data_IF_326000672669
#
_entry.id   IF_326000672669
#
_cell.length_a   1.000
_cell.length_b   1.000
_cell.length_c   1.000
_cell.angle_alpha   90.00
_cell.angle_beta   90.00
_cell.angle_gamma   90.00
#
_symmetry.space_group_name_H-M   'P 1'
#
loop_
_entity.id
_entity.type
_entity.pdbx_description
1 polymer ?
#
# COMPACT_ATOMS: atom_id res chain seq x y z
N UNK A 1 22.58 -2.31 -26.97
CA UNK A 1 23.55 -2.78 -26.03
C UNK A 1 22.92 -2.99 -24.45
N UNK A 2 21.94 -2.84 -23.79
CA UNK A 2 21.31 -3.29 -22.93
C UNK A 2 21.18 -4.44 -22.68
N UNK A 3 21.09 -5.62 -23.19
CA UNK A 3 21.27 -7.05 -23.09
C UNK A 3 22.92 -7.30 -22.27
N UNK A 4 23.57 -6.78 -21.86
CA UNK A 4 24.89 -6.54 -20.94
C UNK A 4 24.82 -6.84 -19.58
N UNK A 5 23.93 -6.55 -18.96
CA UNK A 5 23.46 -6.67 -17.34
C UNK A 5 22.57 -7.70 -16.98
N UNK A 6 22.07 -8.56 -17.49
CA UNK A 6 21.03 -9.43 -17.57
C UNK A 6 21.40 -10.75 -16.60
N UNK A 7 21.78 -10.37 -15.19
CA UNK A 7 21.77 -11.53 -14.37
C UNK A 7 20.24 -12.27 -14.02
N UNK A 8 20.56 -12.95 -12.68
CA UNK A 8 19.20 -13.52 -12.42
C UNK A 8 18.48 -12.42 -11.66
N UNK A 9 17.14 -12.30 -11.84
CA UNK A 9 16.22 -11.07 -11.18
C UNK A 9 15.01 -11.93 -10.92
N UNK A 10 14.60 -11.15 -9.34
CA UNK A 10 13.14 -11.28 -9.02
C UNK A 10 12.47 -10.31 -8.79
N UNK A 11 11.28 -10.88 -9.53
CA UNK A 11 10.16 -9.97 -9.35
C UNK A 11 8.84 -10.40 -8.81
N UNK A 12 7.81 -9.47 -8.71
CA UNK A 12 6.56 -9.64 -8.43
C UNK A 12 5.93 -9.31 -9.24
N UNK A 13 4.97 -10.09 -9.90
CA UNK A 13 3.16 -9.68 -10.90
C UNK A 13 2.15 -10.09 -10.07
N UNK A 14 0.95 -9.05 -10.39
CA UNK A 14 -0.47 -10.04 -10.03
C UNK A 14 -1.05 -10.43 -11.22
N UNK A 15 -1.78 -10.98 -10.71
CA UNK A 15 -3.13 -11.82 -11.92
C UNK A 15 -4.47 -11.96 -11.42
N UNK A 16 -5.15 -11.73 -12.55
CA UNK A 16 -6.43 -12.17 -12.18
C UNK A 16 -7.16 -13.32 -12.55
N UNK A 17 -7.52 -14.22 -11.26
CA UNK A 17 -8.00 -15.47 -11.40
C UNK A 17 -9.31 -15.52 -11.44
N UNK A 18 -10.10 -16.36 -11.91
CA UNK A 18 -11.66 -16.50 -11.68
C UNK A 18 -12.39 -15.93 -10.73
N UNK A 19 -12.09 -15.60 -9.31
CA UNK A 19 -12.76 -15.32 -8.12
C UNK A 19 -11.53 -14.30 -7.59
N UNK A 20 -10.20 -14.57 -7.82
CA UNK A 20 -9.30 -13.68 -6.66
C UNK A 20 -8.19 -13.28 -7.52
N UNK A 21 -7.35 -12.22 -6.82
CA UNK A 21 -6.31 -12.27 -7.59
C UNK A 21 -4.74 -12.86 -6.98
N UNK A 22 -4.45 -13.39 -7.64
CA UNK A 22 -3.18 -14.07 -7.43
C UNK A 22 -1.28 -13.33 -7.58
N UNK A 23 -0.61 -13.46 -6.90
CA UNK A 23 0.46 -13.18 -6.90
C UNK A 23 1.72 -13.77 -7.25
N UNK A 24 2.46 -13.69 -8.36
CA UNK A 24 3.51 -14.50 -8.98
C UNK A 24 5.00 -14.20 -8.80
N UNK A 25 5.66 -14.78 -7.45
CA UNK A 25 6.92 -14.52 -7.59
C UNK A 25 8.13 -15.01 -8.07
N UNK A 26 8.93 -14.36 -8.84
CA UNK A 26 9.18 -15.14 -10.14
C UNK A 26 10.82 -14.97 -9.76
N UNK A 27 11.42 -15.85 -10.02
CA UNK A 27 13.35 -15.84 -10.30
C UNK A 27 13.25 -16.54 -11.62
N UNK A 28 13.52 -15.25 -12.54
CA UNK A 28 13.82 -15.30 -13.80
C UNK A 28 15.45 -15.22 -14.35
N UNK A 29 16.16 -16.20 -14.83
CA UNK A 29 17.27 -16.40 -15.16
C UNK A 29 17.35 -16.22 -16.39
N UNK A 30 18.57 -15.01 -17.21
CA UNK A 30 18.89 -14.97 -18.85
C UNK A 30 20.35 -15.31 -18.86
N UNK A 31 20.69 -16.10 -19.35
CA UNK A 31 22.45 -16.51 -19.51
C UNK A 31 22.38 -16.78 -21.21
N UNK A 32 23.74 -15.97 -21.31
CA UNK A 32 24.22 -15.77 -22.99
C UNK A 32 24.20 -17.89 -23.16
N UNK A 33 23.71 -17.63 -24.13
CA UNK A 33 23.89 -19.77 -24.51
C UNK A 33 23.95 -19.94 -26.08
N UNK A 34 25.09 -19.69 -26.81
CA UNK A 34 25.30 -20.12 -27.96
C UNK A 34 24.68 -20.88 -29.20
N UNK A 35 24.20 -22.34 -28.54
CA UNK A 35 23.76 -22.71 -28.67
C UNK A 35 22.19 -23.19 -28.48
N UNK A 36 21.52 -21.91 -28.47
CA UNK A 36 20.31 -21.52 -28.61
C UNK A 36 19.69 -20.60 -30.15
N UNK A 37 18.79 -20.96 -30.64
CA UNK A 37 18.04 -20.20 -31.95
C UNK A 37 18.68 -18.21 -31.62
N UNK A 38 18.14 -18.28 -30.57
CA UNK A 38 18.70 -16.34 -29.99
C UNK A 38 19.86 -16.48 -29.43
N UNK A 39 20.76 -16.84 -29.38
CA UNK A 39 21.83 -17.18 -28.50
C UNK A 39 21.75 -16.53 -26.76
N UNK A 40 20.60 -17.30 -26.40
CA UNK A 40 20.69 -16.86 -24.90
C UNK A 40 19.16 -18.27 -24.37
N UNK A 41 19.37 -18.67 -23.43
CA UNK A 41 18.82 -18.99 -22.17
C UNK A 41 18.01 -18.39 -21.21
N UNK A 42 16.73 -18.51 -21.37
CA UNK A 42 14.94 -17.66 -20.92
C UNK A 42 15.02 -18.78 -20.17
N UNK A 43 14.55 -19.12 -18.52
CA UNK A 43 13.59 -19.63 -18.25
C UNK A 43 13.17 -18.94 -16.50
N UNK A 44 12.36 -19.23 -16.08
CA UNK A 44 11.33 -18.40 -14.96
C UNK A 44 10.79 -19.79 -13.89
N UNK A 45 10.78 -19.49 -13.07
CA UNK A 45 10.38 -20.42 -11.58
C UNK A 45 9.47 -19.50 -11.29
N UNK A 46 8.06 -19.58 -10.98
CA UNK A 46 7.57 -18.97 -10.50
C UNK A 46 6.26 -19.70 -9.18
N UNK A 47 6.50 -19.00 -8.06
CA UNK A 47 5.74 -19.47 -6.98
C UNK A 47 4.32 -18.44 -7.25
N UNK A 48 3.31 -19.36 -7.17
CA UNK A 48 1.79 -18.36 -7.88
C UNK A 48 1.39 -18.58 -6.20
N UNK A 49 0.96 -17.47 -5.16
CA UNK A 49 0.46 -17.44 -3.55
C UNK A 49 -0.79 -16.41 -3.73
N UNK A 50 -2.15 -16.75 -3.14
CA UNK A 50 -3.22 -15.47 -2.65
C UNK A 50 -2.86 -14.37 -2.10
N UNK A 51 -1.57 -15.04 -0.93
CA UNK A 51 -1.19 -13.92 0.03
C UNK A 51 -0.05 -13.04 -0.72
N UNK A 52 0.38 -11.91 -0.21
CA UNK A 52 0.83 -11.18 -0.70
C UNK A 52 2.19 -10.83 0.16
N UNK A 53 2.95 -12.32 1.00
CA UNK A 53 3.72 -12.31 1.70
C UNK A 53 5.14 -11.99 0.68
N UNK A 54 5.52 -10.57 0.30
CA UNK A 54 6.61 -10.04 -0.69
C UNK A 54 7.85 -10.68 0.12
N UNK A 55 8.37 -10.29 1.29
CA UNK A 55 9.45 -10.28 2.02
C UNK A 55 9.89 -12.05 1.80
N UNK A 56 9.11 -12.49 2.21
CA UNK A 56 8.85 -13.92 2.90
C UNK A 56 9.16 -14.76 1.18
N UNK A 57 7.87 -14.38 0.24
CA UNK A 57 8.48 -15.66 -1.18
C UNK A 57 9.33 -14.89 -1.97
N UNK A 58 9.91 -14.18 -1.70
CA UNK A 58 11.21 -13.10 -1.64
C UNK A 58 12.38 -14.23 -1.51
N UNK A 59 12.56 -14.04 -0.43
CA UNK A 59 13.45 -15.32 0.00
C UNK A 59 13.20 -16.50 -0.35
N UNK A 60 12.12 -17.08 -0.70
CA UNK A 60 12.50 -18.36 -0.80
C UNK A 60 12.52 -18.65 -2.11
N UNK A 61 12.48 -17.64 -3.30
CA UNK A 61 12.85 -17.75 -4.69
C UNK A 61 13.90 -17.17 -4.64
N UNK A 62 14.64 -16.37 -3.76
CA UNK A 62 16.34 -16.30 -3.57
C UNK A 62 17.20 -17.80 -3.35
N UNK A 63 16.41 -18.37 -2.69
CA UNK A 63 16.65 -19.37 -2.20
C UNK A 63 16.50 -21.01 -3.58
N UNK A 64 15.51 -21.17 -3.74
CA UNK A 64 14.97 -22.22 -4.64
C UNK A 64 15.79 -21.91 -6.20
N UNK A 65 15.71 -20.37 -6.47
CA UNK A 65 15.41 -20.24 -7.63
C UNK A 65 17.07 -20.55 -8.35
N UNK A 66 18.21 -20.36 -7.75
CA UNK A 66 19.52 -20.96 -8.02
C UNK A 66 19.18 -22.37 -7.76
N UNK A 67 18.96 -23.03 -6.77
CA UNK A 67 19.08 -24.76 -6.60
C UNK A 67 18.39 -25.63 -7.99
N UNK A 68 16.92 -24.61 -8.08
CA UNK A 68 16.12 -25.26 -9.07
C UNK A 68 17.28 -25.13 -10.72
N UNK A 69 17.92 -24.32 -10.87
CA UNK A 69 18.81 -24.49 -11.96
C UNK A 69 19.64 -25.56 -12.05
N UNK A 70 20.15 -25.94 -11.06
CA UNK A 70 21.33 -26.80 -10.50
C UNK A 70 20.58 -28.24 -10.63
N UNK A 71 19.65 -28.48 -10.05
CA UNK A 71 19.07 -29.89 -9.59
C UNK A 71 17.52 -30.26 -10.30
N UNK A 72 17.20 -28.95 -11.54
CA UNK A 72 15.95 -29.75 -12.09
C UNK A 72 14.85 -29.61 -11.53
N UNK A 73 14.03 -30.29 -12.20
CA UNK A 73 12.28 -30.35 -11.04
C UNK A 73 12.48 -30.88 -10.07
N UNK A 74 13.25 -31.92 -9.70
CA UNK A 74 13.40 -32.59 -8.56
C UNK A 74 13.16 -31.89 -7.62
N UNK A 75 13.82 -30.61 -7.37
CA UNK A 75 13.72 -29.93 -6.35
C UNK A 75 12.34 -29.58 -5.35
N UNK A 76 11.47 -29.58 -6.55
CA UNK A 76 10.07 -29.27 -5.96
C UNK A 76 9.09 -30.15 -5.22
N UNK A 77 9.72 -31.74 -4.83
CA UNK A 77 9.15 -32.14 -4.00
C UNK A 77 9.78 -32.03 -3.06
N UNK A 78 11.28 -31.62 -3.11
CA UNK A 78 11.66 -31.41 -1.44
C UNK A 78 10.88 -29.77 -0.58
N UNK A 79 10.45 -28.77 -1.46
CA UNK A 79 10.32 -27.53 -1.63
C UNK A 79 8.54 -27.77 -0.80
N UNK A 80 8.08 -28.93 -1.37
CA UNK A 80 6.10 -29.54 -1.78
C UNK A 80 6.95 -29.70 0.34
N UNK A 81 7.61 -30.78 0.81
CA UNK A 81 8.11 -31.07 2.35
C UNK A 81 8.47 -30.03 2.95
N UNK A 82 9.40 -29.08 2.52
CA UNK A 82 9.01 -27.96 3.22
C UNK A 82 7.68 -27.27 3.97
N UNK A 83 7.31 -26.99 2.69
CA UNK A 83 6.03 -25.69 2.99
C UNK A 83 5.02 -26.76 4.07
N UNK A 84 4.83 -27.56 3.53
CA UNK A 84 3.98 -28.72 4.63
C UNK A 84 4.46 -28.79 6.00
N UNK A 85 5.22 -28.27 6.65
CA UNK A 85 5.81 -28.44 8.00
C UNK A 85 5.74 -27.00 8.40
N UNK A 86 5.73 -25.85 7.33
CA UNK A 86 5.28 -24.82 7.68
C UNK A 86 4.30 -24.91 8.65
N UNK A 87 3.91 -24.04 9.98
CA UNK A 87 3.26 -23.84 11.19
C UNK A 87 2.05 -22.71 10.21
N UNK A 88 1.00 -23.06 11.23
CA UNK A 88 0.09 -22.14 11.11
C UNK A 88 0.22 -20.16 11.23
N UNK A 89 0.41 -19.82 10.26
CA UNK A 89 0.56 -18.04 10.16
C UNK A 89 -0.12 -17.37 11.14
N UNK A 90 0.34 -16.40 12.65
CA UNK A 90 -0.90 -15.76 12.66
C UNK A 90 -0.05 -14.09 12.65
N UNK A 91 -0.89 -13.14 12.32
CA UNK A 91 -0.69 -11.85 12.46
C UNK A 91 0.45 -11.97 13.60
N UNK A 92 1.38 -10.52 12.83
CA UNK A 92 2.75 -10.28 13.96
C UNK A 92 3.21 -11.54 14.71
N UNK A 93 3.14 -12.69 14.20
CA UNK A 93 3.80 -14.14 14.94
C UNK A 93 5.38 -13.29 14.22
N UNK A 94 6.30 -14.04 14.76
CA UNK A 94 8.22 -14.35 14.02
C UNK A 94 8.15 -16.04 13.66
N UNK A 95 8.39 -16.22 12.49
CA UNK A 95 8.53 -17.20 12.18
C UNK A 95 9.85 -17.77 11.99
N UNK A 96 10.22 -19.06 12.24
CA UNK A 96 11.93 -19.96 11.70
C UNK A 96 11.08 -20.98 10.80
N UNK A 97 11.94 -20.39 9.64
CA UNK A 97 10.87 -21.08 8.16
C UNK A 97 11.74 -22.36 7.69
N UNK A 98 12.29 -23.31 7.85
CA UNK A 98 12.91 -24.24 7.19
C UNK A 98 12.94 -24.19 6.07
N UNK A 99 13.87 -24.22 5.20
CA UNK A 99 13.26 -24.24 3.34
C UNK A 99 14.87 -24.30 2.78
N UNK A 100 14.92 -25.43 2.20
CA UNK A 100 15.84 -25.99 1.38
C UNK A 100 17.56 -26.26 1.87
N UNK A 101 17.20 -26.52 3.62
CA UNK A 101 18.93 -26.57 4.34
C UNK A 101 19.10 -25.06 4.68
N UNK A 102 18.37 -24.25 4.80
CA UNK A 102 18.38 -22.52 5.41
C UNK A 102 17.19 -22.81 5.87
N UNK A 103 17.20 -21.73 7.20
CA UNK A 103 16.27 -21.18 7.37
C UNK A 103 15.98 -19.65 7.36
N UNK A 104 14.49 -19.57 7.02
CA UNK A 104 13.92 -18.22 6.72
C UNK A 104 13.27 -17.69 8.12
N UNK A 105 14.28 -16.42 8.59
CA UNK A 105 13.60 -15.75 9.61
C UNK A 105 12.06 -14.92 9.00
N UNK A 106 11.28 -15.12 9.03
CA UNK A 106 9.67 -14.08 9.20
C UNK A 106 9.10 -13.26 9.79
N UNK A 107 8.99 -11.96 10.09
CA UNK A 107 7.75 -11.93 10.71
C UNK A 107 6.25 -11.35 10.00
N UNK A 108 5.58 -12.11 10.15
CA UNK A 108 4.03 -11.71 9.13
C UNK A 108 3.53 -10.49 9.85
N UNK A 109 2.98 -9.62 8.80
CA UNK A 109 3.11 -7.92 9.21
C UNK A 109 0.97 -8.67 9.88
N UNK A 110 1.30 -7.38 10.63
CA UNK A 110 0.28 -7.50 11.39
C UNK A 110 -1.01 -6.26 11.22
N UNK A 111 -2.02 -5.78 11.13
CA UNK A 111 -2.76 -5.32 10.86
C UNK A 111 -2.91 -4.32 12.02
N UNK A 112 -2.30 -4.10 12.68
CA UNK A 112 -2.23 -3.36 13.90
C UNK A 112 -0.62 -2.94 14.28
N UNK A 113 -0.08 -2.07 13.75
CA UNK A 113 0.97 -1.92 14.93
C UNK A 113 0.58 -0.98 15.91
N UNK A 114 -0.85 -0.86 15.83
CA UNK A 114 -1.26 0.03 16.87
C UNK A 114 -2.51 -0.53 17.99
N UNK A 115 -2.91 -2.02 17.80
CA UNK A 115 -3.85 -2.36 18.82
C UNK A 115 -2.87 -4.07 18.87
N UNK A 116 -3.22 -4.37 20.44
CA UNK A 116 -2.80 -5.73 21.18
C UNK A 116 -3.24 -6.82 19.85
N UNK A 117 -2.65 -7.89 20.22
CA UNK A 117 -3.27 -9.30 19.38
C UNK A 117 -4.59 -10.09 20.07
N UNK A 118 -4.71 -9.15 21.12
CA UNK A 118 -5.87 -9.98 21.80
C UNK A 118 -7.23 -9.71 21.05
N UNK A 119 -7.36 -8.47 20.37
CA UNK A 119 -8.91 -7.85 19.67
C UNK A 119 -9.22 -8.60 18.28
N UNK A 120 -8.30 -10.19 17.93
CA UNK A 120 -8.73 -10.58 16.57
C UNK A 120 -9.02 -11.78 17.03
N UNK A 121 -10.65 -11.91 17.37
CA UNK A 121 -10.83 -13.55 17.46
C UNK A 121 -10.20 -14.36 16.49
N UNK A 122 -10.62 -15.90 17.03
CA UNK A 122 -10.04 -17.19 16.43
C UNK A 122 -10.16 -17.23 14.86
N UNK A 123 -10.71 -15.95 13.75
CA UNK A 123 -10.88 -16.45 12.56
C UNK A 123 -9.62 -15.88 11.59
N UNK A 124 -8.41 -16.66 11.56
CA UNK A 124 -7.76 -16.60 10.71
C UNK A 124 -7.96 -16.35 9.04
N UNK A 125 -9.41 -17.29 8.84
CA UNK A 125 -9.28 -17.15 7.68
C UNK A 125 -10.56 -15.79 7.36
N UNK A 126 -11.64 -15.06 8.10
CA UNK A 126 -11.97 -14.19 7.60
C UNK A 126 -10.92 -13.13 7.60
N UNK A 127 -9.37 -13.08 8.22
CA UNK A 127 -8.60 -12.04 7.77
C UNK A 127 -7.93 -12.08 6.70
N UNK A 128 -7.64 -13.55 5.88
CA UNK A 128 -7.47 -13.82 4.86
C UNK A 128 -8.47 -13.35 3.71
N UNK A 129 -9.55 -13.58 3.87
CA UNK A 129 -10.16 -13.25 3.02
C UNK A 129 -10.15 -11.84 2.95
N UNK A 130 -10.12 -10.64 4.14
CA UNK A 130 -9.80 -9.33 4.10
C UNK A 130 -8.62 -8.75 3.26
N UNK A 131 -7.59 -9.89 3.32
CA UNK A 131 -6.33 -9.89 2.45
C UNK A 131 -6.19 -9.55 1.10
N UNK A 132 -7.61 -10.04 0.20
CA UNK A 132 -8.35 -9.86 -1.00
C UNK A 132 -8.59 -8.17 -1.19
N UNK A 133 -9.32 -7.24 0.36
CA UNK A 133 -9.25 -6.17 0.14
C UNK A 133 -7.95 -5.15 0.44
N UNK A 134 -6.70 -5.67 0.65
CA UNK A 134 -5.74 -5.07 1.13
C UNK A 134 -5.87 -4.80 3.02
N UNK A 135 -4.77 -5.15 3.29
CA UNK A 135 -4.56 -4.44 4.84
C UNK A 135 -3.64 -3.48 5.16
N UNK A 136 -3.66 -2.86 6.14
CA UNK A 136 -2.78 -2.01 6.83
C UNK A 136 -1.44 -2.47 7.08
N UNK A 137 -0.49 -2.47 6.67
CA UNK A 137 1.29 -2.79 6.70
C UNK A 137 1.29 -3.77 5.70
N UNK A 138 0.73 -4.02 5.28
CA UNK A 138 0.15 -4.64 3.99
C UNK A 138 2.22 -4.04 2.78
N UNK A 139 3.35 -5.02 2.48
CA UNK A 139 4.44 -4.41 1.79
C UNK A 139 5.15 -4.05 2.35
N UNK A 140 5.33 -3.91 3.72
CA UNK A 140 5.87 -3.09 5.09
C UNK A 140 7.17 -3.82 5.09
N UNK A 141 7.39 -4.99 4.55
CA UNK A 141 9.00 -6.10 4.62
C UNK A 141 9.69 -5.07 3.01
N UNK A 142 9.30 -4.50 2.39
CA UNK A 142 10.14 -3.88 1.23
C UNK A 142 10.68 -2.48 1.68
N UNK A 143 11.46 -2.25 1.35
CA UNK A 143 12.92 -1.25 1.48
C UNK A 143 12.55 -0.16 0.67
N UNK A 144 11.75 0.99 1.28
CA UNK A 144 11.46 1.97 0.46
C UNK A 144 12.92 2.98 0.32
N UNK A 145 13.86 2.91 1.05
CA UNK A 145 14.80 3.67 0.40
C UNK A 145 15.76 2.99 -0.60
N UNK A 146 15.46 1.47 -0.67
CA UNK A 146 16.74 0.97 -2.08
C UNK A 146 15.23 1.26 -2.98
N UNK A 147 14.18 0.59 -2.77
CA UNK A 147 13.25 0.59 -4.11
C UNK A 147 13.55 1.79 -4.91
N UNK A 148 13.76 2.92 -4.30
CA UNK A 148 13.69 4.81 -5.01
C UNK A 148 14.86 4.65 -4.71
N UNK A 149 15.61 4.46 -4.49
CA UNK A 149 17.23 5.27 -4.04
C UNK A 149 17.04 6.62 -4.14
N UNK A 150 17.89 6.99 -3.44
CA UNK A 150 18.32 8.47 -2.57
C UNK A 150 17.98 9.53 -3.67
N UNK A 151 18.45 9.81 -4.93
CA UNK A 151 18.08 10.91 -6.00
C UNK A 151 16.41 10.87 -5.87
N UNK A 152 15.76 9.80 -6.61
CA UNK A 152 14.26 9.76 -5.94
C UNK A 152 13.73 9.90 -4.93
N UNK A 153 14.37 9.48 -4.01
CA UNK A 153 13.57 9.42 -1.87
C UNK A 153 13.52 11.35 -1.93
N UNK A 154 14.77 11.78 -2.22
CA UNK A 154 14.76 13.41 -1.81
C UNK A 154 14.11 13.97 -2.62
N UNK A 155 13.59 14.19 -4.11
CA UNK A 155 12.68 14.60 -5.06
C UNK A 155 11.62 14.68 -5.33
N UNK A 156 11.17 13.23 -5.12
CA UNK A 156 9.64 12.68 -5.69
C UNK A 156 9.18 12.00 -5.04
N UNK A 157 9.55 11.07 -3.79
CA UNK A 157 8.82 10.72 -3.04
C UNK A 157 7.31 11.18 -2.32
N UNK A 158 7.26 12.19 -1.92
CA UNK A 158 6.81 13.23 -1.60
C UNK A 158 5.22 13.47 -2.28
N UNK A 159 5.52 13.73 -4.03
CA UNK A 159 4.83 13.53 -4.74
C UNK A 159 4.00 12.55 -5.15
N UNK A 160 4.97 11.46 -5.25
CA UNK A 160 4.08 10.27 -5.36
C UNK A 160 3.32 9.50 -4.22
N UNK A 161 3.70 10.13 -3.13
CA UNK A 161 2.47 10.07 -1.78
C UNK A 161 1.48 10.20 -2.50
N UNK A 162 1.65 11.83 -2.67
CA UNK A 162 0.22 12.47 -2.70
C UNK A 162 -0.41 11.94 -3.81
N UNK A 163 0.05 11.17 -5.00
CA UNK A 163 -0.33 11.10 -6.17
C UNK A 163 -1.11 9.88 -6.11
N UNK A 164 -0.60 8.76 -4.84
CA UNK A 164 -1.78 8.14 -4.29
C UNK A 164 -2.59 8.06 -3.33
N UNK A 165 -2.67 8.99 -2.43
CA UNK A 165 -3.37 9.23 -1.88
C UNK A 165 -5.18 10.04 -2.36
N UNK A 166 -4.35 10.82 -3.16
CA UNK A 166 -5.47 11.52 -4.15
C UNK A 166 -6.01 10.55 -5.57
N UNK A 167 -5.60 9.54 -5.17
CA UNK A 167 -6.59 8.19 -6.50
C UNK A 167 -6.08 8.48 -8.05
N UNK A 168 -4.84 9.57 -8.31
CA UNK A 168 -4.65 9.44 -9.65
C UNK A 168 -4.01 8.62 -9.69
N UNK A 169 -4.25 7.97 -11.20
CA UNK A 169 -3.27 6.57 -11.88
C UNK A 169 -2.48 7.29 -12.12
N UNK A 170 -1.17 6.23 -12.09
CA UNK A 170 0.35 6.34 -12.40
C UNK A 170 1.17 4.86 -12.93
N UNK A 171 1.45 5.70 -14.04
CA UNK A 171 2.50 4.44 -14.73
C UNK A 171 4.00 4.43 -14.61
N UNK A 172 4.52 3.89 -14.01
CA UNK A 172 5.98 3.65 -13.64
C UNK A 172 6.96 2.71 -14.70
N UNK A 173 7.54 3.30 -15.71
CA UNK A 173 8.47 3.07 -16.42
C UNK A 173 9.66 2.34 -15.85
N UNK A 174 10.43 0.99 -15.78
CA UNK A 174 11.57 0.74 -15.35
C UNK A 174 12.44 0.37 -16.47
N UNK A 175 14.08 0.07 -15.99
CA UNK A 175 14.37 -0.79 -17.05
C UNK A 175 14.32 -2.37 -16.89
N UNK A 176 14.26 -2.48 -15.97
CA UNK A 176 13.82 -3.96 -15.18
C UNK A 176 12.38 -4.73 -14.80
N UNK A 177 12.12 -5.91 -14.66
CA UNK A 177 10.93 -6.34 -13.81
C UNK A 177 10.56 -6.29 -12.56
N UNK A 178 12.28 -5.95 -12.04
CA UNK A 178 12.61 -6.17 -10.38
C UNK A 178 12.28 -5.07 -10.12
N UNK A 179 12.60 -4.14 -10.50
CA UNK A 179 12.82 -2.33 -10.02
C UNK A 179 11.49 -1.93 -10.10
N UNK A 180 10.60 -2.58 -11.56
CA UNK A 180 9.18 -2.24 -11.53
C UNK A 180 8.54 -2.13 -10.36
N UNK A 181 8.58 -3.68 -9.87
CA UNK A 181 7.63 -4.70 -9.13
C UNK A 181 8.06 -4.31 -7.83
N UNK A 182 9.04 -3.47 -7.26
CA UNK A 182 9.60 -3.14 -6.37
C UNK A 182 9.08 -1.63 -5.83
N UNK A 183 9.12 -0.63 -6.94
CA UNK A 183 8.54 0.86 -6.57
C UNK A 183 7.48 0.97 -6.68
N UNK A 184 6.59 -0.29 -7.22
CA UNK A 184 4.77 -0.15 -7.48
C UNK A 184 4.45 -0.58 -6.15
N UNK A 185 5.26 -1.66 -5.71
CA UNK A 185 4.72 -2.02 -4.11
C UNK A 185 5.04 -1.39 -3.12
N UNK A 186 6.33 -0.86 -3.18
CA UNK A 186 6.90 0.25 -2.26
C UNK A 186 5.65 1.44 -2.24
N UNK A 187 5.20 1.97 -3.26
CA UNK A 187 4.51 2.89 -2.87
C UNK A 187 2.76 2.69 -2.72
N UNK A 188 2.55 1.49 -2.46
CA UNK A 188 1.73 1.03 -1.89
C UNK A 188 1.64 0.77 -0.21
N UNK A 189 3.23 0.71 -0.13
CA UNK A 189 3.19 0.45 1.13
C UNK A 189 3.00 2.21 1.90
N UNK A 190 3.74 2.72 1.28
CA UNK A 190 3.41 4.36 2.00
C UNK A 190 2.74 5.18 2.27
N UNK A 191 1.70 4.86 1.99
CA UNK A 191 0.40 5.35 2.24
C UNK A 191 -0.30 4.84 3.74
N UNK A 192 0.22 3.53 4.10
CA UNK A 192 0.12 3.37 5.56
C UNK A 192 0.04 3.89 6.46
N UNK A 193 -1.01 3.67 7.14
CA UNK A 193 -2.28 2.65 7.73
C UNK A 193 -2.94 2.87 6.50
N UNK A 194 -3.47 3.79 5.71
CA UNK A 194 -4.56 3.49 4.53
C UNK A 194 -4.60 2.23 3.80
N UNK A 195 -5.34 1.47 3.21
CA UNK A 195 -5.10 0.52 1.96
C UNK A 195 -5.31 1.24 0.78
N UNK A 196 -4.18 0.61 -0.10
CA UNK A 196 -4.64 1.38 -1.50
C UNK A 196 -6.04 0.69 -2.20
N UNK A 197 -7.02 1.66 -2.41
CA UNK A 197 -8.12 0.60 -3.02
C UNK A 197 -8.43 0.40 -4.52
N UNK A 198 -6.96 1.32 -4.93
CA UNK A 198 -6.89 0.95 -6.20
C UNK A 198 -6.92 -0.08 -7.15
N UNK A 199 -6.36 -0.39 -8.66
CA UNK A 199 -6.11 -1.39 -8.87
C UNK A 199 -4.51 -1.06 -9.49
N UNK A 200 -4.00 -2.14 -8.98
CA UNK A 200 -2.14 -2.17 -9.27
C UNK A 200 -1.85 -3.35 -9.58
N UNK A 201 -0.88 -3.04 -10.87
CA UNK A 201 -0.11 -4.33 -11.32
C UNK A 201 1.68 -4.24 -11.22
N UNK A 202 2.14 -4.69 -10.46
CA UNK A 202 3.54 -4.74 -9.92
C UNK A 202 4.28 -4.83 -10.64
N UNK A 203 3.91 -5.54 -11.75
CA UNK A 203 4.46 -5.71 -13.53
C UNK A 203 3.38 -6.49 -14.34
N UNK A 204 3.21 -5.29 -15.30
CA UNK A 204 2.69 -5.61 -16.19
C UNK A 204 2.90 -5.73 -18.04
N UNK A 205 2.49 -6.25 -18.42
CA UNK A 205 3.05 -6.32 -19.86
C UNK A 205 1.27 -6.37 -21.26
N UNK A 206 2.44 -6.51 -22.56
CA UNK A 206 1.05 -5.91 -23.24
C UNK A 206 0.21 -7.55 -23.49
N UNK A 207 0.95 -8.51 -22.82
CA UNK A 207 0.23 -10.00 -22.69
C UNK A 207 -0.86 -10.10 -22.21
N UNK A 208 -0.91 -9.37 -20.77
CA UNK A 208 -1.85 -9.51 -19.96
C UNK A 208 -2.84 -9.18 -20.56
N UNK A 209 -3.84 -10.34 -20.30
CA UNK A 209 -5.36 -9.85 -20.76
C UNK A 209 -6.41 -8.98 -20.31
N UNK A 210 -5.66 -8.03 -19.28
CA UNK A 210 -6.67 -6.49 -19.32
C UNK A 210 -5.93 -5.80 -20.03
N UNK A 211 -4.93 -5.85 -20.77
CA UNK A 211 -4.61 -4.74 -21.85
C UNK A 211 -5.51 -3.88 -22.34
N UNK A 212 -6.17 -4.57 -22.96
CA UNK A 212 -7.45 -4.08 -24.14
C UNK A 212 -7.94 -3.13 -23.42
N UNK A 213 -8.69 -4.00 -21.94
CA UNK A 213 -9.77 -2.63 -21.08
C UNK A 213 -8.99 -2.12 -20.83
N UNK A 214 -7.57 -1.81 -20.39
CA UNK A 214 -7.14 -0.63 -19.93
C UNK A 214 -6.78 0.14 -21.02
N UNK A 215 -5.77 -0.42 -21.90
CA UNK A 215 -6.06 0.57 -23.16
C UNK A 215 -7.34 1.88 -23.82
N UNK A 216 -8.71 0.77 -23.82
CA UNK A 216 -10.01 1.33 -23.83
C UNK A 216 -9.69 2.07 -22.64
N UNK A 217 -9.82 2.06 -21.05
CA UNK A 217 -10.24 3.03 -20.58
C UNK A 217 -9.56 4.18 -20.46
N UNK A 218 -7.71 4.00 -20.72
CA UNK A 218 -7.46 5.15 -20.73
C UNK A 218 -8.07 6.17 -22.22
N UNK A 219 -8.47 5.72 -23.22
CA UNK A 219 -8.73 6.62 -24.97
C UNK A 219 -10.28 7.50 -24.15
N UNK A 220 -10.70 6.59 -23.05
CA UNK A 220 -12.11 6.84 -22.53
C UNK A 220 -11.78 8.22 -21.54
N UNK A 221 -11.05 8.51 -21.33
CA UNK A 221 -10.44 9.00 -19.92
C UNK A 221 -10.90 8.34 -18.43
N UNK A 222 -11.60 6.99 -18.36
CA UNK A 222 -11.83 5.90 -17.24
C UNK A 222 -10.59 5.71 -17.05
N UNK A 223 -9.13 5.87 -17.09
CA UNK A 223 -8.39 5.03 -16.41
C UNK A 223 -7.84 6.12 -15.08
N UNK A 224 -8.70 5.74 -14.04
CA UNK A 224 -8.52 6.28 -12.91
C UNK A 224 -8.03 5.40 -11.58
N UNK A 225 -7.37 5.85 -10.79
CA UNK A 225 -6.96 4.86 -9.41
C UNK A 225 -6.43 3.71 -9.93
N UNK A 226 -5.31 3.56 -10.73
CA UNK A 226 -4.84 2.54 -11.39
C UNK A 226 -3.03 2.78 -10.87
N UNK A 227 -2.18 1.54 -10.97
CA UNK A 227 -0.86 1.97 -10.38
C UNK A 227 -0.24 0.45 -11.31
N UNK A 228 0.55 1.04 -12.21
CA UNK A 228 0.80 0.16 -13.47
C UNK A 228 2.86 0.50 -13.22
N UNK A 229 3.28 -0.91 -13.10
CA UNK A 229 4.83 -1.12 -13.10
C UNK A 229 4.96 -1.62 -14.76
N UNK A 230 5.64 -0.97 -15.39
CA UNK A 230 5.82 -2.01 -16.88
C UNK A 230 7.32 -1.33 -17.51
N UNK A 231 7.73 -2.12 -18.44
CA UNK A 231 9.14 -2.00 -18.55
C UNK A 231 9.42 -1.93 -20.35
N UNK A 232 7.90 -1.84 -20.99
CA UNK A 232 8.10 -1.71 -22.48
C UNK A 232 7.83 -0.15 -22.65
N UNK A 233 8.49 0.58 -23.09
CA UNK A 233 8.52 2.22 -23.73
C UNK A 233 6.93 2.22 -24.41
N UNK A 234 6.99 1.26 -25.50
CA UNK A 234 5.30 1.11 -26.04
C UNK A 234 3.81 1.54 -25.37
N UNK A 235 4.31 1.54 -23.93
CA UNK A 235 3.07 1.97 -22.67
C UNK A 235 3.27 3.50 -22.92
N UNK A 236 4.05 4.03 -23.20
CA UNK A 236 4.00 5.37 -23.33
C UNK A 236 3.89 5.97 -24.24
N UNK A 237 3.03 5.33 -25.27
CA UNK A 237 2.22 5.28 -26.55
C UNK A 237 0.54 5.07 -26.13
N UNK A 238 0.83 4.03 -25.57
CA UNK A 238 -1.00 3.29 -25.66
C UNK A 238 -1.85 3.42 -24.49
N UNK A 239 -0.99 4.32 -23.81
CA UNK A 239 -1.02 5.19 -22.30
C UNK A 239 -0.97 6.60 -22.55
N UNK A 240 -0.98 7.12 -23.83
CA UNK A 240 -0.58 8.76 -23.55
C UNK A 240 -1.01 9.44 -22.95
N UNK A 241 -2.92 9.55 -22.55
CA UNK A 241 -3.79 10.05 -21.87
C UNK A 241 -3.64 9.60 -20.18
N UNK A 242 -2.84 8.87 -20.12
CA UNK A 242 -2.46 8.50 -18.92
C UNK A 242 -1.86 10.05 -17.66
N UNK A 243 -2.79 9.88 -16.65
CA UNK A 243 -2.65 11.57 -15.90
C UNK A 243 -0.90 11.89 -15.38
N UNK A 244 -0.41 10.63 -15.25
CA UNK A 244 0.93 10.34 -14.24
C UNK A 244 2.09 9.69 -15.13
N UNK A 245 3.47 10.01 -15.69
CA UNK A 245 4.20 9.30 -15.90
C UNK A 245 5.25 9.01 -14.90
N UNK A 246 5.77 8.65 -14.52
CA UNK A 246 7.19 8.21 -13.57
C UNK A 246 8.66 7.55 -14.15
N UNK A 247 9.22 7.75 -14.94
CA UNK A 247 10.04 7.15 -15.69
C UNK A 247 11.44 6.89 -15.12
N UNK A 248 12.13 5.37 -14.65
CA UNK A 248 13.37 5.07 -14.20
C UNK A 248 14.24 4.90 -14.31
N UNK A 249 15.76 5.40 -14.47
CA UNK A 249 16.68 5.12 -15.18
C UNK A 249 17.70 4.39 -14.22
N UNK A 250 18.37 3.02 -14.03
CA UNK A 250 19.14 2.49 -13.46
C UNK A 250 20.67 2.86 -13.61
N UNK A 251 21.41 3.13 -14.91
CA UNK A 251 22.21 3.39 -15.17
C UNK A 251 23.56 4.27 -14.52
N UNK A 252 23.33 4.61 -13.12
CA UNK A 252 24.43 5.81 -12.55
C UNK A 252 23.58 5.38 -10.92
N UNK A 253 22.76 4.12 -10.79
CA UNK A 253 21.79 4.11 -10.05
C UNK A 253 21.13 4.93 -10.01
N UNK A 254 19.28 4.40 -9.18
CA UNK A 254 18.42 4.82 -9.35
C UNK A 254 17.68 6.11 -9.49
N UNK A 255 17.61 6.61 -10.63
CA UNK A 255 17.21 7.70 -10.67
C UNK A 255 15.90 8.26 -11.67
N UNK A 256 15.00 9.37 -11.38
CA UNK A 256 14.12 9.55 -12.65
C UNK A 256 14.84 10.04 -13.55
N UNK A 257 14.25 9.50 -14.63
CA UNK A 257 14.77 10.09 -16.38
C UNK A 257 13.85 11.09 -16.53
N UNK A 258 12.38 10.98 -16.46
CA UNK A 258 11.56 11.95 -16.51
C UNK A 258 10.13 11.35 -15.97
N UNK A 259 9.57 12.45 -15.74
CA UNK A 259 8.21 12.40 -14.71
C UNK A 259 7.63 13.35 -14.81
N UNK A 260 6.31 13.43 -15.54
CA UNK A 260 5.27 14.04 -16.03
C UNK A 260 3.76 13.92 -15.24
N UNK A 261 3.23 14.60 -14.44
CA UNK A 261 2.46 14.72 -13.43
C UNK A 261 1.71 16.13 -13.77
N UNK A 262 0.18 15.72 -14.13
CA UNK A 262 -1.23 16.23 -14.68
C UNK A 262 -1.00 17.46 -13.42
N UNK A 263 -1.29 17.07 -12.23
CA UNK A 263 -1.27 18.47 -11.12
C UNK A 263 -0.06 18.95 -10.53
N UNK A 264 0.35 19.85 -10.57
CA UNK A 264 1.15 21.03 -9.74
C UNK A 264 1.22 19.67 -8.51
N UNK A 265 2.70 20.28 -7.91
CA UNK A 265 2.25 19.61 -6.88
C UNK A 265 1.67 20.36 -5.00
N UNK A 266 0.96 19.64 -4.35
CA UNK A 266 0.86 20.24 -3.43
C UNK A 266 1.21 20.17 -1.88
N UNK A 267 2.69 19.32 -1.96
CA UNK A 267 2.75 18.90 -0.76
C UNK A 267 4.71 19.00 -1.37
N UNK A 268 5.24 19.92 -0.08
CA UNK A 268 6.65 20.00 -0.93
C UNK A 268 7.56 18.72 0.52
N UNK A 269 8.44 18.15 0.02
CA UNK A 269 9.68 17.45 1.03
C UNK A 269 9.97 18.01 2.07
N UNK A 270 10.00 16.94 3.01
CA UNK A 270 10.56 17.57 4.22
C UNK A 270 11.41 17.43 4.50
N UNK A 271 12.11 18.67 4.29
CA UNK A 271 13.70 19.36 4.63
C UNK A 271 14.67 18.49 5.69
N UNK A 272 13.76 18.41 7.03
CA UNK A 272 14.17 18.08 8.25
C UNK A 272 14.55 16.62 7.96
N UNK A 273 13.62 15.84 7.29
CA UNK A 273 13.54 14.21 7.19
C UNK A 273 14.90 14.29 6.04
N UNK A 274 14.98 14.92 5.15
CA UNK A 274 16.06 14.50 3.84
C UNK A 274 17.38 15.28 4.46
N UNK A 275 17.52 15.75 5.40
CA UNK A 275 18.73 16.21 6.19
C UNK A 275 19.18 14.94 7.49
N UNK A 276 18.50 14.05 7.81
CA UNK A 276 18.43 12.61 8.35
C UNK A 276 18.84 11.56 7.46
N UNK A 277 18.58 11.43 6.43
CA UNK A 277 18.99 10.62 5.97
C UNK A 277 20.36 10.17 5.24
N UNK A 278 21.20 9.18 5.67
CA UNK A 278 22.60 8.81 5.80
C UNK A 278 22.98 8.33 3.93
N UNK A 279 23.78 9.24 3.88
CA UNK A 279 24.16 8.82 2.29
C UNK A 279 25.44 7.78 2.30
N UNK A 280 25.79 7.05 3.29
CA UNK A 280 26.88 5.73 3.09
C UNK A 280 25.64 4.34 2.44
N UNK A 281 26.73 3.92 1.63
CA UNK A 281 25.81 2.98 0.67
C UNK A 281 26.39 1.46 1.62
N UNK A 282 25.45 1.91 2.60
CA UNK A 282 25.63 0.15 3.70
C UNK A 282 24.19 -0.34 3.72
N UNK A 283 23.96 -1.88 4.23
CA UNK A 283 22.75 -2.06 4.39
C UNK A 283 21.97 -1.93 5.82
N UNK A 284 23.23 -1.02 6.99
CA UNK A 284 22.70 -0.63 7.83
C UNK A 284 21.72 0.85 7.55
N UNK A 285 22.79 1.51 6.63
CA UNK A 285 22.02 2.86 6.41
C UNK A 285 21.17 3.25 5.38
N UNK A 286 20.80 1.59 4.70
CA UNK A 286 19.47 1.62 4.17
C UNK A 286 18.21 1.17 5.46
N UNK A 287 18.53 0.48 6.14
CA UNK A 287 17.71 -0.44 7.13
C UNK A 287 16.63 1.61 8.34
N UNK A 288 18.38 2.22 8.21
CA UNK A 288 18.09 3.24 8.97
C UNK A 288 17.14 4.35 8.47
N UNK A 289 17.37 4.57 7.23
CA UNK A 289 17.20 5.66 6.15
C UNK A 289 15.43 5.07 5.76
N UNK A 290 14.97 3.24 6.01
CA UNK A 290 14.16 3.15 5.64
C UNK A 290 12.87 3.15 6.88
N UNK A 291 13.53 3.39 8.54
CA UNK A 291 12.96 3.63 8.97
C UNK A 291 12.51 5.02 9.32
N UNK A 292 13.25 6.00 9.21
CA UNK A 292 13.30 7.16 9.12
C UNK A 292 11.81 7.83 7.87
N UNK A 293 12.14 6.96 6.74
CA UNK A 293 11.16 7.37 5.69
C UNK A 293 9.40 6.83 6.06
N UNK A 294 9.79 5.59 6.67
CA UNK A 294 8.12 5.03 6.84
C UNK A 294 7.19 5.42 8.20
N UNK A 295 8.38 6.30 9.27
CA UNK A 295 7.82 6.98 10.17
C UNK A 295 7.43 8.42 9.80
N UNK A 296 7.83 9.06 8.88
CA UNK A 296 8.20 10.12 8.32
C UNK A 296 6.10 10.19 7.39
N UNK A 297 6.52 9.17 6.96
CA UNK A 297 5.29 8.76 5.53
C UNK A 297 3.87 8.44 6.52
N UNK A 298 4.25 7.26 7.46
CA UNK A 298 3.13 7.74 8.31
C UNK A 298 2.48 8.28 8.69
N UNK A 299 3.52 9.21 9.81
CA UNK A 299 2.99 10.26 10.49
C UNK A 299 2.04 11.47 9.17
N UNK A 300 2.56 11.36 8.03
CA UNK A 300 2.21 12.43 7.46
C UNK A 300 0.57 11.97 6.74
N UNK A 301 0.38 10.37 6.54
CA UNK A 301 -0.70 10.06 6.52
C UNK A 301 -1.74 9.99 7.73
N UNK A 302 -1.42 9.75 8.57
CA UNK A 302 -2.03 9.88 10.07
C UNK A 302 -2.68 11.40 10.07
N UNK A 303 -1.42 12.45 9.98
CA UNK A 303 -2.31 13.64 9.59
C UNK A 303 -3.03 14.65 8.78
N UNK A 304 -3.05 13.62 7.49
CA UNK A 304 -4.04 13.41 6.37
C UNK A 304 -5.38 13.25 7.27
N UNK A 305 -5.46 11.74 8.02
CA UNK A 305 -6.94 11.62 8.56
C UNK A 305 -7.37 12.28 9.59
N UNK A 306 -6.51 12.46 10.75
CA UNK A 306 -6.31 13.26 11.98
C UNK A 306 -8.17 14.07 11.78
N UNK A 307 -8.35 15.05 10.61
CA UNK A 307 -9.46 15.74 10.77
C UNK A 307 -10.83 15.18 10.42
N UNK A 308 -10.81 14.07 10.01
CA UNK A 308 -12.10 13.09 10.08
C UNK A 308 -12.00 12.08 10.81
N UNK A 309 -11.19 11.85 11.41
CA UNK A 309 -11.15 11.32 13.02
C UNK A 309 -11.43 12.09 14.15
N UNK A 310 -11.43 13.27 14.19
CA UNK A 310 -11.81 14.30 14.72
C UNK A 310 -13.50 14.49 14.09
N UNK A 311 -13.68 14.36 13.20
CA UNK A 311 -15.43 14.25 12.80
C UNK A 311 -15.96 13.59 12.80
N UNK A 312 -15.57 12.17 13.32
CA UNK A 312 -16.21 11.23 13.34
C UNK A 312 -16.32 10.71 14.95
N UNK A 313 -15.89 11.54 15.88
CA UNK A 313 -15.68 11.54 17.12
C UNK A 313 -16.93 11.00 17.90
N UNK A 314 -17.20 10.40 19.15
CA UNK A 314 -18.47 10.93 19.64
C UNK A 314 -18.19 12.17 20.44
N UNK A 315 -18.88 12.70 20.95
CA UNK A 315 -19.54 13.88 21.10
C UNK A 315 -20.06 13.33 22.77
N UNK A 316 -19.13 12.98 23.66
CA UNK A 316 -19.52 12.68 25.25
C UNK A 316 -20.15 13.41 25.77
N UNK A 317 -20.21 14.45 25.58
CA UNK A 317 -20.80 15.75 26.16
C UNK A 317 -22.77 15.53 26.13
N UNK A 318 -22.78 15.42 24.04
CA UNK A 318 -23.73 15.57 23.79
C UNK A 318 -24.51 14.50 24.16
N UNK A 319 -23.71 13.26 24.32
CA UNK A 319 -24.27 11.82 24.28
C UNK A 319 -24.32 11.38 25.72
N UNK A 320 -24.40 11.99 26.83
CA UNK A 320 -24.53 12.22 28.16
C UNK A 320 -25.69 13.27 28.28
N UNK A 321 -25.72 13.52 28.05
CA UNK A 321 -27.22 15.29 27.57
C UNK A 321 -28.19 14.49 26.84
N UNK A 322 -28.01 13.44 26.42
CA UNK A 322 -29.20 13.25 25.27
C UNK A 322 -28.59 11.54 24.70
N UNK A 323 -29.12 10.45 25.30
CA UNK A 323 -28.16 9.89 24.90
C UNK A 323 -29.44 8.60 24.13
N UNK A 324 -30.43 8.93 24.27
CA UNK A 324 -31.88 8.22 23.22
C UNK A 324 -31.67 9.01 21.71
N UNK A 325 -31.20 10.58 21.71
CA UNK A 325 -31.59 11.25 20.77
C UNK A 325 -30.25 11.50 19.29
N UNK A 326 -28.83 10.51 20.26
CA UNK A 326 -27.48 11.22 19.76
C UNK A 326 -27.35 10.12 18.94
N UNK A 327 -26.87 10.94 17.49
CA UNK A 327 -26.56 10.01 16.10
C UNK A 327 -25.66 10.95 15.89
N UNK A 328 -24.78 9.76 15.14
CA UNK A 328 -23.29 10.32 14.11
C UNK A 328 -23.67 11.31 13.22
N UNK A 329 -22.99 12.44 13.30
CA UNK A 329 -23.25 13.60 12.22
C UNK A 329 -23.15 12.88 10.61
N UNK A 330 -23.83 13.39 10.10
CA UNK A 330 -23.93 13.25 8.38
C UNK A 330 -22.38 13.91 8.13
N UNK A 331 -21.64 12.97 6.93
CA UNK A 331 -21.15 13.69 6.59
C UNK A 331 -21.33 14.82 5.26
N UNK A 332 -20.62 16.11 5.54
CA UNK A 332 -21.09 16.74 4.58
C UNK A 332 -19.02 17.51 3.82
N UNK A 333 -18.91 17.11 2.50
CA UNK A 333 -17.93 17.83 2.04
C UNK A 333 -17.54 19.19 2.17
N UNK A 334 -18.99 19.59 2.51
CA UNK A 334 -18.59 21.30 2.33
C UNK A 334 -18.52 21.70 3.59
N UNK A 335 -19.55 21.32 4.47
CA UNK A 335 -19.07 21.60 5.62
C UNK A 335 -17.77 21.47 6.51
N UNK A 336 -17.39 19.98 6.02
CA UNK A 336 -16.05 19.71 6.23
C UNK A 336 -15.13 20.53 6.16
N UNK A 337 -14.64 20.68 4.30
CA UNK A 337 -13.86 21.84 4.39
C UNK A 337 -13.69 23.12 5.20
N UNK A 338 -14.83 23.90 5.32
CA UNK A 338 -15.26 24.66 6.25
C UNK A 338 -14.70 24.74 7.10
N UNK A 339 -14.95 23.41 8.06
CA UNK A 339 -14.36 23.56 9.27
C UNK A 339 -12.90 23.24 9.18
N UNK A 340 -12.26 22.95 8.64
CA UNK A 340 -10.84 22.87 8.51
C UNK A 340 -9.78 23.66 9.65
N UNK A 341 -9.51 23.29 10.72
CA UNK A 341 -8.60 24.34 11.61
C UNK A 341 -7.53 24.39 11.08
N UNK A 342 -6.52 25.00 10.64
CA UNK A 342 -5.07 25.20 9.41
C UNK A 342 -4.46 24.87 10.95
N UNK A 343 -4.31 25.57 12.22
CA UNK A 343 -3.33 25.90 12.68
C UNK A 343 -3.37 24.28 13.92
N UNK A 344 -4.27 23.57 13.81
CA UNK A 344 -3.99 22.67 14.50
C UNK A 344 -3.66 20.97 13.73
N UNK A 345 -3.56 20.67 12.55
CA UNK A 345 -3.23 19.76 11.89
C UNK A 345 -1.86 20.07 11.28
N UNK A 346 -0.74 19.08 11.95
CA UNK A 346 0.67 18.86 11.46
C UNK A 346 0.68 19.10 10.09
N UNK A 347 0.11 18.09 9.09
CA UNK A 347 0.35 18.19 7.50
C UNK A 347 -0.08 19.87 6.98
N UNK A 348 -0.57 20.39 7.23
CA UNK A 348 -0.91 21.82 7.07
C UNK A 348 0.01 22.60 7.09
N UNK A 349 1.42 22.49 8.03
CA UNK A 349 2.34 23.16 8.06
C UNK A 349 2.85 22.96 6.91
N UNK A 350 3.13 21.98 6.16
CA UNK A 350 4.27 21.51 4.72
C UNK A 350 3.00 22.11 3.37
N UNK A 351 1.93 22.66 3.70
CA UNK A 351 1.35 23.38 2.50
C UNK A 351 0.65 24.57 2.45
N UNK A 352 0.26 25.32 1.97
CA UNK A 352 -0.54 26.34 1.88
C UNK A 352 -2.35 26.04 1.84
N UNK A 353 -3.30 27.16 2.35
CA UNK A 353 -4.72 26.78 2.49
C UNK A 353 -5.06 26.21 1.38
N UNK A 354 -5.32 27.25 0.04
CA UNK A 354 -5.38 26.31 -1.01
C UNK A 354 -5.19 25.05 -1.55
N UNK A 355 -3.75 24.96 -1.44
CA UNK A 355 -3.13 23.61 -1.66
C UNK A 355 -3.62 22.64 -0.93
N UNK A 356 -3.80 22.79 0.58
CA UNK A 356 -4.54 21.97 1.43
C UNK A 356 -6.09 21.50 1.29
N UNK A 357 -6.59 22.85 0.55
CA UNK A 357 -8.20 22.12 0.78
C UNK A 357 -8.32 21.86 -0.84
N UNK A 358 -7.67 21.65 -1.72
CA UNK A 358 -7.14 20.70 -2.55
C UNK A 358 -6.97 19.28 -2.80
N UNK A 359 -5.91 19.20 -1.87
CA UNK A 359 -5.47 17.84 -1.36
C UNK A 359 -6.67 17.43 -0.26
N UNK A 360 -7.22 18.15 0.13
CA UNK A 360 -9.04 17.23 1.08
C UNK A 360 -9.87 16.94 -0.05
N UNK A 361 -9.74 17.98 -0.98
CA UNK A 361 -10.72 17.80 -2.25
C UNK A 361 -10.52 16.51 -3.07
N UNK A 362 -9.56 16.35 -3.15
CA UNK A 362 -8.89 14.94 -4.45
C UNK A 362 -9.31 14.00 -3.29
N UNK A 363 -8.96 13.97 -2.23
CA UNK A 363 -8.48 12.62 -1.06
C UNK A 363 -9.96 12.23 -1.01
N UNK A 364 -10.98 13.03 -0.66
CA UNK A 364 -12.58 12.80 -0.22
C UNK A 364 -13.17 11.99 -1.36
N UNK A 365 -12.59 12.22 -2.64
CA UNK A 365 -13.30 11.12 -3.99
C UNK A 365 -12.40 10.03 -4.28
N UNK A 366 -11.50 9.92 -3.52
CA UNK A 366 -10.47 8.47 -3.55
C UNK A 366 -11.39 7.42 -3.28
N UNK A 367 -11.35 6.32 -4.15
CA UNK A 367 -11.46 5.12 -3.82
C UNK A 367 -11.31 5.00 -2.25
N UNK A 368 -9.73 5.26 -1.72
CA UNK A 368 -8.84 4.57 -1.06
C UNK A 368 -9.61 5.40 0.43
N UNK A 369 -10.08 6.62 0.00
CA UNK A 369 -11.09 7.58 1.10
C UNK A 369 -12.48 7.01 1.52
N UNK A 370 -13.19 6.67 0.36
CA UNK A 370 -14.54 5.34 0.53
C UNK A 370 -14.29 4.50 1.53
N UNK A 371 -13.08 3.41 1.09
CA UNK A 371 -13.09 2.39 2.19
C UNK A 371 -12.54 2.84 3.30
N UNK A 372 -11.42 3.69 3.95
CA UNK A 372 -11.37 3.80 4.87
C UNK A 372 -12.32 4.83 5.81
N UNK A 373 -13.18 6.07 5.13
CA UNK A 373 -14.48 6.30 5.70
C UNK A 373 -15.33 5.09 6.09
N UNK A 374 -15.32 4.46 5.16
CA UNK A 374 -16.91 3.49 5.55
C UNK A 374 -16.58 2.65 6.98
N UNK A 375 -15.12 2.18 6.49
CA UNK A 375 -14.35 1.36 8.11
C UNK A 375 -14.60 2.24 9.14
N UNK A 376 -14.09 3.09 9.44
CA UNK A 376 -14.07 4.19 10.64
C UNK A 376 -15.52 4.39 10.34
N UNK A 377 -16.49 4.62 10.12
CA UNK A 377 -17.70 5.36 10.37
C UNK A 377 -18.43 4.25 10.75
N UNK A 378 -17.80 2.64 10.50
CA UNK A 378 -18.68 1.43 11.33
C UNK A 378 -17.93 1.06 12.34
N UNK A 379 -16.61 1.69 12.98
CA UNK A 379 -15.86 1.40 14.12
C UNK A 379 -16.89 2.70 14.99
N UNK A 380 -16.70 3.76 14.94
CA UNK A 380 -17.52 4.80 15.21
C UNK A 380 -19.13 4.75 15.70
N UNK A 381 -19.86 3.94 14.94
CA UNK A 381 -20.78 3.86 15.10
C UNK A 381 -21.38 2.70 16.39
N UNK A 382 -20.18 1.50 16.31
CA UNK A 382 -20.10 0.64 17.54
C UNK A 382 -19.73 1.05 18.48
N UNK A 383 -18.73 1.75 18.52
CA UNK A 383 -18.33 2.73 19.90
C UNK A 383 -19.31 3.68 20.27
N UNK A 384 -20.50 4.28 19.53
CA UNK A 384 -21.35 4.97 19.74
C UNK A 384 -22.28 4.25 20.30
N UNK A 385 -23.00 2.89 20.02
CA UNK A 385 -23.72 2.58 20.09
C UNK A 385 -23.20 1.48 21.56
N UNK A 386 -22.55 1.46 22.33
CA UNK A 386 -21.47 0.87 23.01
C UNK A 386 -22.01 2.19 24.16
N UNK A 387 -21.42 3.25 23.88
CA UNK A 387 -21.41 4.15 24.69
C UNK A 387 -23.08 4.64 24.89
N UNK A 388 -23.83 4.66 24.09
CA UNK A 388 -25.36 4.89 24.63
C UNK A 388 -25.76 3.32 25.57
N UNK A 389 -25.41 2.12 25.24
CA UNK A 389 -26.23 1.66 26.12
C UNK A 389 -25.77 1.58 27.68
N UNK A 390 -24.10 2.14 27.89
CA UNK A 390 -23.71 2.45 29.09
C UNK A 390 -24.01 3.42 29.51
N UNK A 391 -24.23 4.90 29.17
CA UNK A 391 -25.00 5.88 28.85
C UNK A 391 -26.83 5.92 29.75
N UNK A 392 -27.49 4.43 28.79
CA UNK A 392 -28.50 4.60 29.62
C UNK A 392 -28.76 3.56 30.29
N UNK A 393 -27.65 2.72 30.79
CA UNK A 393 -27.76 2.03 32.06
C UNK A 393 -27.40 2.70 33.09
N UNK A 394 -26.44 3.65 33.41
CA UNK A 394 -26.16 4.86 34.40
C UNK A 394 -27.42 5.98 34.35
N UNK A 395 -27.90 5.88 33.33
CA UNK A 395 -29.21 7.08 33.75
C UNK A 395 -30.21 6.58 34.98
N UNK A 396 -29.95 7.92 35.41
CA UNK A 396 -30.82 7.66 36.80
C UNK A 396 -32.02 8.40 36.48
N UNK A 397 -33.16 7.50 36.25
CA UNK A 397 -34.40 7.88 36.34
C UNK A 397 -35.08 9.02 37.01
N UNK A 398 -34.54 8.26 38.59
CA UNK A 398 -35.62 9.14 39.36
C UNK A 398 -34.89 10.81 39.43
N UNK A 399 -33.66 11.30 39.24
CA UNK A 399 -32.68 12.21 39.18
C UNK A 399 -33.76 13.20 38.10
N UNK A 400 -34.24 12.76 37.09
CA UNK A 400 -34.98 13.86 36.02
C UNK A 400 -36.49 13.87 36.50
N UNK A 401 -36.69 15.28 36.72
CA UNK A 401 -37.56 15.67 36.95
C UNK A 401 -38.48 16.15 35.46
N UNK A 402 -39.00 14.65 35.51
CA UNK A 402 -39.82 14.77 34.44
C UNK A 402 -41.14 15.76 34.35
N UNK A 403 -40.87 16.83 33.71
CA UNK A 403 -41.86 18.09 33.28
C UNK A 403 -43.05 17.18 32.02
N UNK A 404 -44.09 16.63 32.95
CA UNK A 404 -45.36 15.97 32.90
C UNK A 404 -46.39 17.05 31.75
N UNK A 405 -45.34 17.95 31.94
CA UNK A 405 -46.36 19.33 30.69
C UNK A 405 -46.19 18.98 29.20
N UNK A 406 -44.93 18.02 29.34
CA UNK A 406 -44.72 18.09 27.87
C UNK A 406 -45.30 16.83 26.39
N UNK A 407 -45.76 16.25 27.34
CA UNK A 407 -46.79 14.79 27.29
C UNK A 407 -48.13 15.05 26.71
N UNK A 408 -49.09 16.23 26.79
CA UNK A 408 -50.02 16.25 26.40
C UNK A 408 -50.69 17.32 25.13
N UNK A 409 -49.06 16.72 24.12
CA UNK A 409 -50.08 17.97 22.85
C UNK A 409 -49.57 16.81 21.59
#
# INVERSE_FOLDING_TARGET
NSFNQLGDITYVFRMKSTEEYLYGFVYFRLKRDPSKPRGFFQKSVVLLSPNPFVGLFKQVMDILGPLYFEHGEAIFEVVASCLENWGQVKPGASLELPMLGSVINYTVPSTNMAFSPESFGENFCEMLDSIHQGYPGLFQDINIYEAFGPKITKKHLWKLWEVLVTGESLVVLASNPGTCSQIVLGLISLISPLIYSGDFHPYFTVFDNEFRDMQTNCENSNFTNTLLGVTNPFFLKALQDSPNLFQVDEKEGLECSSACYKNGTLIHPCKAVISQLQNQPSKEAAAINNSILRRHFRELTLSLLQPFQQFLSVDQKALKESPYTFELPCFSKQEFLKSLNYSLFPLLKFTTRPKAINLYSKFIRSSTFRVWFADQKQKASAEAHEAIQEAMYNFDLESTELNVTECKS
#
